data_IF_513647871002
#
_entry.id   IF_513647871002
#
_cell.length_a   1.000
_cell.length_b   1.000
_cell.length_c   1.000
_cell.angle_alpha   90.00
_cell.angle_beta   90.00
_cell.angle_gamma   90.00
#
_symmetry.space_group_name_H-M   'P 1'
#
loop_
_entity.id
_entity.type
_entity.pdbx_description
1 polymer ?
#
# COMPACT_ATOMS: atom_id res chain seq x y z
N UNK A 1 25.60 69.91 -37.61
CA UNK A 1 25.90 68.53 -36.81
C UNK A 1 24.45 68.45 -36.00
N UNK A 2 24.78 67.00 -36.15
CA UNK A 2 23.14 66.47 -35.50
C UNK A 2 23.58 65.29 -34.83
N UNK A 3 23.07 65.37 -33.24
CA UNK A 3 23.50 64.36 -32.53
C UNK A 3 22.61 63.57 -32.21
N UNK A 4 22.95 62.44 -32.42
CA UNK A 4 22.22 61.04 -32.77
C UNK A 4 22.16 60.61 -31.26
N UNK A 5 20.94 60.05 -30.49
CA UNK A 5 20.92 60.17 -29.29
C UNK A 5 20.76 58.35 -29.21
N UNK A 6 21.44 57.63 -28.46
CA UNK A 6 22.14 56.42 -27.89
C UNK A 6 21.20 55.94 -27.11
N UNK A 7 19.54 56.27 -27.16
CA UNK A 7 18.84 55.76 -26.13
C UNK A 7 17.73 54.81 -26.87
N UNK A 8 17.96 55.13 -28.02
CA UNK A 8 17.06 53.32 -28.66
C UNK A 8 17.82 51.81 -28.52
N UNK A 9 18.90 52.21 -28.83
CA UNK A 9 19.55 50.64 -28.40
C UNK A 9 19.34 50.02 -27.16
N UNK A 10 19.23 50.26 -26.19
CA UNK A 10 18.97 49.83 -24.79
C UNK A 10 17.60 49.33 -24.43
N UNK A 11 16.63 49.61 -25.47
CA UNK A 11 14.91 49.19 -25.11
C UNK A 11 15.46 47.96 -26.04
N UNK A 12 15.90 47.56 -27.03
CA UNK A 12 15.73 46.67 -27.60
C UNK A 12 16.34 45.33 -26.92
N UNK A 13 17.49 45.60 -25.93
CA UNK A 13 18.17 44.51 -25.30
C UNK A 13 17.54 43.66 -24.21
N UNK A 14 16.38 44.76 -23.58
CA UNK A 14 15.79 44.35 -22.19
C UNK A 14 14.55 43.80 -22.71
N UNK A 15 14.15 43.40 -24.08
CA UNK A 15 12.52 42.66 -24.04
C UNK A 15 13.16 41.04 -24.42
N UNK A 16 14.15 40.56 -24.40
CA UNK A 16 14.99 39.35 -24.96
C UNK A 16 14.97 38.79 -23.70
N UNK A 17 15.18 39.37 -22.62
CA UNK A 17 15.40 38.56 -21.57
C UNK A 17 14.12 37.91 -20.40
N UNK A 18 12.84 38.20 -20.95
CA UNK A 18 11.54 37.96 -20.36
C UNK A 18 11.43 36.95 -21.11
N UNK A 19 10.90 35.66 -21.09
CA UNK A 19 10.66 34.83 -21.39
C UNK A 19 10.92 33.11 -21.24
N UNK A 20 12.24 33.53 -20.65
CA UNK A 20 12.17 31.49 -19.87
C UNK A 20 11.18 31.34 -18.83
N UNK A 21 9.88 31.04 -19.12
CA UNK A 21 9.03 30.79 -18.47
C UNK A 21 9.23 28.65 -18.90
N UNK A 22 10.10 28.36 -17.56
CA UNK A 22 10.47 27.22 -17.25
C UNK A 22 8.78 26.46 -17.09
N UNK A 23 8.50 25.47 -18.20
CA UNK A 23 7.55 25.15 -17.98
C UNK A 23 7.85 24.06 -16.98
N UNK A 24 7.45 24.05 -16.14
CA UNK A 24 7.28 22.87 -14.56
C UNK A 24 6.67 21.96 -15.40
N UNK A 25 7.97 21.16 -15.40
CA UNK A 25 7.30 19.45 -16.55
C UNK A 25 6.35 18.82 -14.77
N UNK A 26 5.57 19.06 -15.65
CA UNK A 26 4.07 18.36 -14.54
C UNK A 26 4.48 16.55 -14.72
N UNK A 27 5.36 16.14 -13.15
CA UNK A 27 5.55 14.96 -12.91
C UNK A 27 4.49 14.08 -12.71
N UNK A 28 4.99 12.71 -13.55
CA UNK A 28 4.21 11.88 -13.31
C UNK A 28 4.46 11.04 -11.89
N UNK A 29 3.81 11.09 -11.09
CA UNK A 29 4.02 10.39 -9.88
C UNK A 29 3.55 9.08 -9.84
N UNK A 30 4.22 7.60 -9.01
CA UNK A 30 3.70 6.86 -8.68
C UNK A 30 4.13 5.90 -7.43
N UNK A 31 3.55 5.39 -6.92
CA UNK A 31 3.42 5.12 -5.06
C UNK A 31 3.51 3.60 -5.37
N UNK A 32 4.27 2.74 -5.11
CA UNK A 32 4.43 1.70 -4.64
C UNK A 32 3.95 1.35 -3.55
N UNK A 33 2.83 0.44 -3.10
CA UNK A 33 2.58 0.14 -1.97
C UNK A 33 2.74 -1.39 -1.93
N UNK A 34 3.18 -2.34 -0.60
CA UNK A 34 2.96 -3.67 -0.66
C UNK A 34 2.25 -4.01 0.48
N UNK A 35 1.26 -4.82 0.70
CA UNK A 35 0.22 -5.33 1.48
C UNK A 35 0.67 -6.69 2.39
N UNK A 36 0.00 -7.08 2.82
CA UNK A 36 -0.07 -8.80 3.91
C UNK A 36 1.61 -8.38 4.25
N UNK A 37 2.52 -7.60 4.62
CA UNK A 37 3.98 -7.73 5.11
C UNK A 37 3.95 -8.05 6.80
N UNK A 38 4.31 -8.73 6.93
CA UNK A 38 4.26 -9.81 8.47
C UNK A 38 3.74 -10.46 8.51
N UNK A 39 2.88 -10.82 7.52
CA UNK A 39 1.74 -12.31 7.30
C UNK A 39 2.83 -13.53 7.43
N UNK A 40 2.91 -13.80 7.01
CA UNK A 40 4.28 -15.10 7.20
C UNK A 40 5.65 -14.58 6.82
N UNK A 41 6.69 -15.75 6.82
CA UNK A 41 7.92 -15.63 6.60
C UNK A 41 8.54 -15.56 4.63
N UNK A 42 7.69 -16.08 4.28
CA UNK A 42 8.07 -15.77 2.61
C UNK A 42 7.61 -14.46 2.58
N UNK A 43 6.43 -13.76 2.99
CA UNK A 43 6.61 -12.37 2.03
C UNK A 43 7.50 -11.57 2.99
N UNK A 44 8.11 -11.90 3.96
CA UNK A 44 8.78 -10.98 4.71
C UNK A 44 10.54 -11.03 4.00
N UNK A 45 10.49 -12.38 3.46
CA UNK A 45 11.64 -12.67 2.43
C UNK A 45 11.64 -12.23 1.06
N UNK A 46 9.99 -11.83 0.70
CA UNK A 46 10.22 -11.11 -0.50
C UNK A 46 9.96 -9.99 -0.59
N UNK A 47 9.72 -8.86 0.65
CA UNK A 47 9.97 -7.97 1.08
C UNK A 47 11.61 -7.61 1.29
N UNK A 48 12.34 -8.41 1.50
CA UNK A 48 13.97 -8.16 1.37
C UNK A 48 14.76 -8.23 0.25
N UNK A 49 13.91 -8.82 -0.31
CA UNK A 49 14.10 -9.18 -2.22
C UNK A 49 13.52 -7.80 -2.92
N UNK A 50 13.08 -7.14 -2.41
CA UNK A 50 12.33 -6.13 -2.71
C UNK A 50 13.26 -4.51 -2.40
N UNK A 51 13.69 -4.49 -1.37
CA UNK A 51 14.53 -3.73 0.10
C UNK A 51 16.20 -4.16 -1.27
N UNK A 52 16.63 -5.45 -2.11
CA UNK A 52 17.99 -4.90 -2.57
C UNK A 52 18.05 -4.49 -4.03
N UNK A 53 16.44 -4.20 -4.44
CA UNK A 53 15.96 -3.41 -5.58
C UNK A 53 16.52 -1.59 -5.59
N UNK A 54 16.63 -1.12 -4.25
CA UNK A 54 16.80 0.04 -3.93
C UNK A 54 15.58 0.83 -4.14
N UNK A 55 14.41 0.35 -5.06
CA UNK A 55 13.36 0.87 -4.89
C UNK A 55 12.53 1.83 -4.02
N UNK A 56 12.32 2.87 -4.11
CA UNK A 56 11.26 3.35 -3.08
C UNK A 56 9.88 2.77 -3.05
N UNK A 57 9.55 2.33 -1.91
CA UNK A 57 7.84 1.79 -1.49
C UNK A 57 7.37 1.85 -0.21
N UNK A 58 5.71 1.53 0.36
CA UNK A 58 5.42 1.90 0.93
C UNK A 58 5.02 0.43 1.42
N UNK A 59 5.07 -0.01 2.94
CA UNK A 59 5.17 -1.12 3.36
C UNK A 59 3.56 -1.14 4.14
N UNK A 60 2.93 -1.64 3.71
CA UNK A 60 1.38 -2.08 4.73
C UNK A 60 1.43 -3.35 5.49
N UNK A 61 1.51 -3.07 6.96
CA UNK A 61 2.09 -4.40 7.99
C UNK A 61 1.41 -4.65 8.69
N UNK A 62 0.87 -6.24 8.49
CA UNK A 62 -0.47 -7.13 9.22
C UNK A 62 0.47 -7.09 11.02
N UNK A 63 0.22 -5.64 12.17
CA UNK A 63 0.73 -6.50 13.15
C UNK A 63 -0.26 -7.20 13.98
N UNK A 64 -1.45 -7.99 13.56
CA UNK A 64 -2.07 -8.62 13.68
C UNK A 64 -1.45 -10.77 14.03
N UNK A 65 -0.58 -10.20 12.71
CA UNK A 65 -0.02 -11.82 12.26
C UNK A 65 1.13 -12.46 13.39
N UNK A 66 1.47 -12.82 13.11
CA UNK A 66 2.64 -13.87 13.95
C UNK A 66 3.87 -13.06 13.85
N UNK A 67 3.98 -12.99 12.56
CA UNK A 67 5.62 -12.81 11.43
C UNK A 67 5.85 -11.43 11.66
N UNK A 68 4.52 -10.39 12.28
CA UNK A 68 4.82 -8.91 12.06
C UNK A 68 6.65 -8.55 12.74
N UNK A 69 6.66 -9.48 13.87
CA UNK A 69 8.28 -9.21 14.68
C UNK A 69 9.49 -8.83 13.50
N UNK A 70 9.09 -9.95 12.95
CA UNK A 70 10.07 -10.38 11.74
C UNK A 70 10.67 -8.85 10.59
N UNK A 71 9.21 -8.82 10.12
CA UNK A 71 8.89 -7.48 9.45
C UNK A 71 9.01 -6.37 9.93
N UNK A 72 9.15 -5.97 11.17
CA UNK A 72 9.58 -4.88 12.23
C UNK A 72 11.34 -5.07 12.09
N UNK A 73 11.90 -5.99 12.61
CA UNK A 73 13.31 -5.92 12.49
C UNK A 73 14.24 -5.72 11.22
N UNK A 74 13.31 -6.25 10.14
CA UNK A 74 13.87 -6.04 8.64
C UNK A 74 13.28 -4.22 8.76
N UNK A 75 12.39 -4.09 8.74
CA UNK A 75 12.02 -2.21 8.49
C UNK A 75 12.77 -1.39 9.29
N UNK A 76 13.01 -1.34 9.98
CA UNK A 76 14.23 -0.76 11.45
C UNK A 76 15.57 -0.35 10.90
N UNK A 77 16.14 -1.04 9.84
CA UNK A 77 16.80 -1.43 9.49
C UNK A 77 17.05 -0.08 7.87
N UNK A 78 15.48 -0.01 7.68
CA UNK A 78 15.66 0.73 6.24
C UNK A 78 14.30 2.00 6.34
N UNK A 79 14.71 3.19 7.01
CA UNK A 79 14.22 4.17 7.76
C UNK A 79 13.41 5.08 6.33
N UNK A 80 14.00 4.54 4.75
CA UNK A 80 13.48 5.21 3.84
C UNK A 80 12.17 4.85 3.59
N UNK A 81 11.64 3.61 3.70
CA UNK A 81 10.26 2.90 3.47
C UNK A 81 9.29 3.65 4.32
N UNK A 82 8.11 3.61 3.76
CA UNK A 82 6.96 4.31 4.06
C UNK A 82 6.28 2.79 5.01
N UNK A 83 6.20 2.76 6.30
CA UNK A 83 5.00 2.05 7.04
C UNK A 83 3.81 2.50 7.25
N UNK A 84 2.94 1.57 6.87
CA UNK A 84 1.48 1.70 7.72
C UNK A 84 1.21 -0.02 8.68
N UNK A 85 0.18 0.65 9.01
CA UNK A 85 -0.75 -0.56 9.84
C UNK A 85 -2.00 -1.06 8.88
N UNK A 86 -1.65 -2.77 8.79
CA UNK A 86 -2.52 -2.78 8.05
C UNK A 86 -3.59 -3.91 8.72
N UNK A 87 -4.82 -2.69 8.95
CA UNK A 87 -5.47 -3.30 10.11
C UNK A 87 -6.62 -4.55 9.79
N UNK A 88 -6.05 -5.24 10.39
CA UNK A 88 -6.57 -6.91 9.69
C UNK A 88 -7.83 -7.46 10.76
N UNK A 89 -9.04 -7.55 10.20
CA UNK A 89 -10.43 -7.99 10.83
C UNK A 89 -10.75 -9.80 10.49
N UNK A 90 -9.92 -10.24 9.56
CA UNK A 90 -10.37 -11.40 8.43
C UNK A 90 -9.06 -12.24 8.73
N UNK A 91 -9.48 -13.45 8.64
CA UNK A 91 -8.52 -14.59 8.68
C UNK A 91 -8.51 -15.62 7.41
N UNK A 92 -8.61 -15.39 6.22
CA UNK A 92 -8.68 -16.25 4.87
C UNK A 92 -8.15 -16.98 4.45
N UNK A 93 -6.97 -17.56 5.12
CA UNK A 93 -6.59 -19.12 4.48
C UNK A 93 -7.17 -20.51 5.35
N UNK A 94 -7.02 -21.35 4.81
CA UNK A 94 -7.50 -22.44 5.00
C UNK A 94 -6.92 -23.12 6.78
N UNK A 95 -6.12 -22.78 6.23
CA UNK A 95 -5.03 -24.10 7.64
C UNK A 95 -4.03 -22.94 7.72
N UNK A 96 -4.22 -21.60 7.97
CA UNK A 96 -3.16 -20.78 8.42
C UNK A 96 -4.05 -19.17 9.06
N UNK A 97 -4.73 -19.63 10.29
CA UNK A 97 -5.09 -18.83 10.91
C UNK A 97 -5.03 -17.74 11.79
N UNK A 98 -4.92 -17.04 12.32
CA UNK A 98 -4.87 -15.69 13.15
C UNK A 98 -6.07 -14.95 13.27
N UNK A 99 -5.77 -14.80 15.12
CA UNK A 99 -7.05 -13.89 15.77
C UNK A 99 -6.41 -12.17 15.92
N UNK A 100 -7.19 -11.83 17.20
CA UNK A 100 -6.82 -10.14 17.62
C UNK A 100 -6.20 -10.39 18.30
N UNK A 101 -5.42 -9.34 18.69
CA UNK A 101 -4.10 -9.06 19.58
C UNK A 101 -4.71 -8.79 21.02
N UNK A 102 -5.71 -8.80 21.30
CA UNK A 102 -6.84 -8.56 22.48
C UNK A 102 -6.61 -10.09 22.74
N UNK A 103 -7.02 -11.23 22.17
CA UNK A 103 -7.68 -12.16 22.34
C UNK A 103 -9.38 -12.29 21.87
N UNK A 104 -9.86 -13.51 22.43
CA UNK A 104 -10.80 -13.63 22.26
C UNK A 104 -12.25 -13.50 23.31
N UNK A 105 -11.23 -13.62 24.41
CA UNK A 105 -12.02 -13.01 25.93
C UNK A 105 -12.72 -11.51 25.61
N UNK A 106 -11.67 -10.63 25.05
CA UNK A 106 -11.83 -9.45 25.41
C UNK A 106 -12.44 -8.74 24.01
N UNK A 107 -12.71 -9.97 22.76
CA UNK A 107 -13.84 -8.71 21.60
C UNK A 107 -14.05 -9.95 20.64
N UNK A 108 -14.93 -11.07 21.58
CA UNK A 108 -15.58 -11.90 21.55
C UNK A 108 -16.59 -12.25 19.77
N UNK A 109 -17.04 -10.83 19.85
CA UNK A 109 -18.02 -10.72 18.48
C UNK A 109 -17.35 -10.61 16.97
N UNK A 110 -15.55 -10.32 17.33
CA UNK A 110 -14.95 -10.79 16.05
C UNK A 110 -14.61 -11.47 15.61
N UNK A 111 -14.67 -12.84 15.89
CA UNK A 111 -13.91 -14.52 16.13
C UNK A 111 -15.01 -15.49 16.21
N UNK A 112 -14.67 -16.78 15.46
CA UNK A 112 -15.36 -17.52 15.57
C UNK A 112 -15.16 -18.59 16.78
N UNK A 113 -15.60 -19.42 16.91
CA UNK A 113 -15.49 -20.55 18.25
C UNK A 113 -14.64 -20.99 18.69
N UNK A 114 -13.33 -20.80 17.33
CA UNK A 114 -12.23 -21.82 18.19
C UNK A 114 -11.14 -19.88 18.22
N UNK A 115 -11.55 -18.76 18.21
CA UNK A 115 -10.91 -17.57 18.37
C UNK A 115 -10.04 -17.17 17.14
N UNK A 116 -10.80 -17.11 16.21
CA UNK A 116 -9.68 -17.00 14.80
C UNK A 116 -10.92 -15.90 14.11
N UNK A 117 -10.16 -15.03 13.09
CA UNK A 117 -10.97 -14.13 12.58
C UNK A 117 -11.57 -14.65 11.94
N UNK A 118 -13.22 -14.02 11.15
CA UNK A 118 -13.57 -15.00 9.86
C UNK A 118 -12.82 -14.84 8.90
N UNK A 119 -13.32 -15.90 8.14
CA UNK A 119 -12.66 -15.83 6.60
C UNK A 119 -12.70 -14.52 5.74
N UNK A 120 -14.26 -14.14 5.81
CA UNK A 120 -14.81 -13.16 4.68
C UNK A 120 -15.23 -11.92 5.09
N UNK A 121 -15.16 -10.72 4.77
CA UNK A 121 -15.92 -9.63 5.61
C UNK A 121 -17.02 -10.08 5.44
N UNK A 122 -17.91 -10.46 4.54
CA UNK A 122 -19.49 -11.45 4.86
C UNK A 122 -19.87 -11.51 6.58
N UNK A 123 -18.76 -13.07 6.80
CA UNK A 123 -18.98 -13.46 7.77
C UNK A 123 -18.92 -12.63 9.16
N UNK A 124 -18.04 -12.06 9.17
CA UNK A 124 -17.71 -11.20 10.14
C UNK A 124 -18.25 -9.80 10.41
N UNK A 125 -19.67 -9.84 8.95
CA UNK A 125 -20.28 -8.62 9.60
C UNK A 125 -21.52 -9.97 9.98
N UNK A 126 -22.06 -10.69 9.36
CA UNK A 126 -23.47 -11.37 9.54
C UNK A 126 -22.97 -11.81 11.11
N UNK A 127 -21.97 -11.60 11.97
CA UNK A 127 -21.95 -12.29 13.34
C UNK A 127 -21.81 -10.99 14.23
N UNK A 128 -22.45 -10.13 13.71
CA UNK A 128 -23.20 -8.48 14.02
C UNK A 128 -21.63 -8.25 15.08
N UNK A 129 -20.66 -7.54 14.46
CA UNK A 129 -19.16 -7.08 15.29
C UNK A 129 -20.09 -6.29 16.69
N UNK A 130 -19.56 -6.07 17.46
CA UNK A 130 -19.60 -4.54 18.49
C UNK A 130 -18.50 -3.56 17.69
N UNK A 131 -18.62 -2.49 17.73
CA UNK A 131 -18.18 -1.49 17.60
C UNK A 131 -17.27 -1.12 18.34
N UNK A 132 -17.65 -1.25 19.69
CA UNK A 132 -16.52 -0.84 20.77
C UNK A 132 -15.55 -2.22 20.97
N UNK A 133 -15.44 -3.19 19.96
CA UNK A 133 -14.92 -4.25 20.29
C UNK A 133 -13.99 -4.01 19.27
N UNK A 134 -14.37 -3.73 18.44
CA UNK A 134 -13.76 -3.11 16.85
C UNK A 134 -12.71 -2.19 17.48
N UNK A 135 -13.24 -1.16 17.79
CA UNK A 135 -12.61 0.15 17.75
C UNK A 135 -11.37 -0.74 19.23
N UNK A 136 -11.61 -1.52 19.91
CA UNK A 136 -10.11 -1.80 21.20
C UNK A 136 -9.64 -2.71 20.41
N UNK A 137 -9.90 -3.21 19.58
CA UNK A 137 -9.09 -4.25 18.13
C UNK A 137 -7.84 -3.89 17.42
N UNK A 138 -8.35 -2.60 16.59
CA UNK A 138 -7.71 -1.68 15.76
C UNK A 138 -7.16 -0.92 16.61
N UNK A 139 -7.15 -0.38 17.59
CA UNK A 139 -6.06 0.84 18.66
C UNK A 139 -4.88 -0.55 19.04
N UNK A 140 -5.58 -1.65 19.25
CA UNK A 140 -4.40 -2.68 19.75
C UNK A 140 -3.01 -2.39 18.68
N UNK A 141 -3.83 -3.02 17.48
CA UNK A 141 -2.74 -2.63 15.96
C UNK A 141 -2.26 -1.73 15.97
N UNK A 142 -2.89 -0.59 16.33
CA UNK A 142 -2.07 0.77 15.64
C UNK A 142 -1.30 1.23 16.77
N UNK A 143 -1.41 0.55 17.96
CA UNK A 143 -0.62 1.19 19.53
C UNK A 143 0.52 -0.09 19.35
N UNK A 144 0.57 -1.28 19.18
CA UNK A 144 1.49 -2.41 18.90
C UNK A 144 2.58 -1.67 17.61
N UNK A 145 1.74 -1.26 16.55
CA UNK A 145 2.97 -0.62 15.56
C UNK A 145 3.48 0.69 15.81
N UNK A 146 2.86 1.40 16.27
CA UNK A 146 3.66 2.49 17.00
C UNK A 146 4.67 2.09 18.64
N UNK A 147 4.62 1.32 18.94
CA UNK A 147 5.25 0.46 20.00
C UNK A 147 6.35 0.00 19.40
N UNK A 148 6.68 -0.53 18.47
CA UNK A 148 7.23 -1.29 17.34
C UNK A 148 9.05 -0.57 16.76
N UNK A 149 8.82 0.74 17.55
CA UNK A 149 9.72 2.14 16.96
C UNK A 149 9.79 2.07 15.94
N UNK A 150 8.87 1.75 15.00
CA UNK A 150 8.93 2.16 13.20
C UNK A 150 8.17 3.35 13.41
N UNK A 151 8.52 4.34 12.32
CA UNK A 151 8.04 5.80 11.93
C UNK A 151 6.55 4.92 11.59
N UNK A 152 5.67 5.58 11.55
CA UNK A 152 4.00 4.76 11.12
C UNK A 152 3.44 6.12 10.42
N UNK A 153 3.26 5.97 9.24
CA UNK A 153 2.90 7.05 8.30
C UNK A 153 1.65 7.17 7.72
N UNK A 154 0.65 5.59 7.74
CA UNK A 154 -0.50 5.77 7.28
C UNK A 154 -1.23 4.48 7.88
N UNK A 155 -2.68 4.12 7.93
CA UNK A 155 -3.42 3.31 8.12
C UNK A 155 -4.36 2.56 7.15
N UNK A 156 -4.06 2.02 6.35
CA UNK A 156 -4.72 0.97 5.42
C UNK A 156 -5.49 -0.15 6.09
N UNK A 157 -6.30 -1.15 5.33
CA UNK A 157 -7.12 -1.96 5.77
C UNK A 157 -6.89 -3.50 5.18
N UNK A 158 -6.98 -4.23 5.76
CA UNK A 158 -6.78 -5.90 5.04
C UNK A 158 -8.33 -6.18 4.38
N UNK A 159 -8.63 -7.10 3.26
CA UNK A 159 -9.99 -7.00 2.49
C UNK A 159 -10.96 -5.93 2.56
N UNK A 160 -11.04 -4.63 2.89
CA UNK A 160 -11.65 -4.05 2.85
C UNK A 160 -12.49 -3.55 4.60
N UNK A 161 -12.13 -4.41 5.32
CA UNK A 161 -13.58 -4.90 6.23
C UNK A 161 -13.51 -3.89 7.17
N UNK A 162 -12.37 -3.32 7.81
CA UNK A 162 -12.44 -1.66 8.59
C UNK A 162 -13.46 -0.72 8.15
N UNK A 163 -13.06 -0.86 6.44
CA UNK A 163 -14.18 0.12 6.03
C UNK A 163 -15.98 0.25 5.39
N UNK A 164 -16.05 -1.39 5.38
CA UNK A 164 -16.86 -2.32 4.85
C UNK A 164 -18.42 -1.85 4.98
N UNK A 165 -18.58 -0.46 6.20
CA UNK A 165 -19.66 -0.17 6.25
C UNK A 165 -19.90 1.43 6.75
N UNK A 166 -20.54 2.27 6.87
CA UNK A 166 -20.61 3.44 7.43
C UNK A 166 -20.30 3.87 8.72
N UNK A 167 -20.58 2.65 9.69
CA UNK A 167 -20.10 2.81 11.22
C UNK A 167 -18.45 2.59 10.91
N UNK A 168 -18.22 1.34 10.37
CA UNK A 168 -16.53 0.76 9.97
C UNK A 168 -15.90 2.20 9.92
N UNK A 169 -16.13 2.41 8.91
CA UNK A 169 -15.60 3.99 7.76
C UNK A 169 -15.50 5.06 8.92
N UNK A 170 -16.23 5.56 10.09
CA UNK A 170 -16.34 6.44 10.33
C UNK A 170 -15.31 6.31 11.63
N UNK A 171 -15.49 4.91 12.19
CA UNK A 171 -14.65 4.14 13.34
C UNK A 171 -12.86 4.62 12.92
N UNK A 172 -13.20 4.09 11.71
CA UNK A 172 -11.51 3.81 10.95
C UNK A 172 -10.85 5.11 10.73
N UNK A 173 -11.66 5.83 10.18
CA UNK A 173 -11.55 7.38 10.12
C UNK A 173 -10.90 8.16 11.07
N UNK A 174 -12.21 8.07 12.10
CA UNK A 174 -11.13 8.97 13.54
C UNK A 174 -10.34 8.47 14.47
N UNK A 175 -9.79 7.45 13.82
CA UNK A 175 -8.97 6.47 14.36
C UNK A 175 -7.55 6.60 13.76
N UNK A 176 -7.78 6.95 12.72
CA UNK A 176 -6.85 7.67 11.58
C UNK A 176 -6.01 9.24 12.33
N UNK A 177 -6.97 10.18 12.64
CA UNK A 177 -7.25 11.49 12.87
C UNK A 177 -6.36 11.40 14.34
N UNK A 178 -7.09 10.75 15.36
CA UNK A 178 -6.43 10.39 16.76
C UNK A 178 -4.99 10.33 16.73
N UNK A 179 -4.87 9.48 15.59
CA UNK A 179 -2.92 9.36 15.52
C UNK A 179 -2.28 9.55 14.50
N UNK A 180 -3.29 10.74 13.61
CA UNK A 180 -2.09 11.56 12.77
C UNK A 180 -1.70 10.83 11.97
N UNK A 181 -2.38 9.51 11.24
CA UNK A 181 -2.04 8.70 10.08
C UNK A 181 -2.68 9.50 9.07
N UNK A 182 -2.08 9.05 7.88
CA UNK A 182 -3.00 9.20 6.26
C UNK A 182 -3.50 8.05 6.42
N UNK A 183 -4.81 7.99 5.26
CA UNK A 183 -5.58 7.18 4.50
C UNK A 183 -5.09 6.80 3.43
N UNK A 184 -4.68 5.67 3.15
CA UNK A 184 -4.46 5.39 1.31
C UNK A 184 -5.79 6.01 0.66
N UNK A 185 -6.04 6.18 -0.51
CA UNK A 185 -7.22 6.48 -1.15
C UNK A 185 -7.93 7.83 -1.00
N UNK A 186 -7.39 8.84 0.22
CA UNK A 186 -7.78 9.98 0.80
C UNK A 186 -7.10 10.79 -0.04
N UNK A 187 -5.78 10.67 -0.67
CA UNK A 187 -5.19 11.98 -1.23
C UNK A 187 -5.57 11.98 -2.87
N UNK A 188 -6.19 11.93 -3.25
CA UNK A 188 -6.97 11.83 -4.62
C UNK A 188 -6.44 10.74 -5.40
N UNK A 189 -5.76 9.79 -5.29
CA UNK A 189 -4.93 9.31 -6.04
C UNK A 189 -5.54 8.01 -6.67
N UNK A 190 -4.57 7.86 -7.97
CA UNK A 190 -5.60 6.59 -9.57
C UNK A 190 -5.06 5.65 -8.63
N UNK A 191 -5.20 4.30 -8.63
CA UNK A 191 -5.41 3.07 -7.71
C UNK A 191 -5.31 2.11 -9.62
N UNK A 192 -3.92 1.04 -9.16
CA UNK A 192 -4.04 -0.18 -10.12
C UNK A 192 -4.00 -0.91 -9.45
N UNK A 193 -3.79 -2.13 -9.54
CA UNK A 193 -3.78 -3.40 -9.03
C UNK A 193 -3.20 -4.72 -9.93
N UNK A 194 -2.34 -5.24 -9.56
CA UNK A 194 -2.43 -6.76 -10.41
C UNK A 194 -2.61 -7.95 -9.87
N UNK A 195 -3.47 -8.23 -8.68
CA UNK A 195 -3.82 -9.14 -7.69
C UNK A 195 -4.96 -10.25 -8.93
N UNK A 196 -5.46 -9.27 -9.94
CA UNK A 196 -6.27 -10.63 -10.46
C UNK A 196 -5.90 -10.58 -11.86
N UNK A 197 -4.48 -10.04 -12.36
CA UNK A 197 -3.86 -10.07 -13.39
C UNK A 197 -3.38 -11.48 -13.49
N UNK A 198 -3.72 -12.50 -14.56
CA UNK A 198 -3.09 -14.03 -14.96
C UNK A 198 -1.74 -13.71 -14.63
N UNK A 199 -0.93 -15.34 -14.22
CA UNK A 199 0.33 -15.23 -13.42
C UNK A 199 1.30 -14.84 -14.31
N UNK A 200 1.53 -15.21 -15.52
CA UNK A 200 1.89 -15.08 -16.72
C UNK A 200 1.79 -13.69 -17.64
N UNK A 201 1.01 -12.78 -17.38
CA UNK A 201 0.76 -11.72 -17.69
C UNK A 201 1.28 -10.45 -16.90
N UNK A 202 1.81 -10.89 -15.92
CA UNK A 202 1.77 -9.68 -14.93
C UNK A 202 3.02 -8.54 -15.17
N UNK A 203 3.96 -9.29 -15.64
CA UNK A 203 4.74 -8.22 -16.30
C UNK A 203 4.47 -7.34 -17.19
N UNK A 204 3.88 -7.89 -18.49
CA UNK A 204 3.23 -7.22 -19.44
C UNK A 204 2.20 -6.09 -18.52
N UNK A 205 1.09 -6.67 -18.08
CA UNK A 205 0.18 -5.75 -17.54
C UNK A 205 1.26 -4.53 -16.94
N UNK A 206 2.08 -4.92 -15.97
CA UNK A 206 2.18 -3.80 -15.18
C UNK A 206 3.28 -2.33 -15.75
N UNK A 207 3.95 -3.32 -16.98
CA UNK A 207 4.37 -1.77 -17.99
C UNK A 207 3.24 -1.25 -18.53
N UNK A 208 1.85 -1.67 -19.31
CA UNK A 208 1.33 -1.11 -19.47
C UNK A 208 0.62 -0.43 -18.54
N UNK A 209 0.01 -1.05 -17.29
CA UNK A 209 -0.33 0.37 -16.40
C UNK A 209 0.70 1.43 -16.34
N UNK A 210 2.16 1.44 -16.24
CA UNK A 210 2.98 2.35 -16.32
C UNK A 210 2.63 3.26 -17.69
N UNK A 211 2.97 2.54 -18.81
CA UNK A 211 3.18 3.46 -19.86
C UNK A 211 1.17 4.85 -19.81
N UNK A 212 -0.07 4.03 -18.93
CA UNK A 212 -0.93 4.79 -19.42
C UNK A 212 -1.10 5.77 -17.54
N UNK A 213 -0.67 5.67 -16.67
CA UNK A 213 0.07 6.31 -15.81
C UNK A 213 -0.75 8.07 -15.75
N UNK A 214 -1.70 8.31 -14.82
CA UNK A 214 -1.96 9.77 -15.12
C UNK A 214 -1.01 11.22 -15.10
N UNK A 215 -0.50 11.69 -15.96
CA UNK A 215 0.14 12.90 -15.65
C UNK A 215 -0.13 13.55 -14.83
N UNK A 216 0.04 14.49 -13.86
CA UNK A 216 -0.29 15.34 -12.71
C UNK A 216 -0.87 15.12 -10.96
N UNK A 217 -1.29 13.42 -11.08
CA UNK A 217 -1.84 12.81 -10.36
C UNK A 217 -0.75 11.82 -9.69
N UNK A 218 -1.08 11.29 -8.15
CA UNK A 218 -0.37 10.79 -7.92
C UNK A 218 -1.13 9.27 -8.59
N UNK A 219 -0.42 7.96 -9.01
CA UNK A 219 -0.81 6.58 -9.18
C UNK A 219 0.19 6.34 -8.21
N UNK A 220 -1.14 4.99 -7.87
CA UNK A 220 -0.99 3.99 -6.78
C UNK A 220 -0.51 2.42 -7.39
N UNK A 221 0.44 1.75 -7.36
CA UNK A 221 0.02 0.01 -7.58
C UNK A 221 -0.02 -0.40 -6.77
N UNK A 222 -0.87 -1.44 -6.35
CA UNK A 222 -0.69 -2.03 -4.95
C UNK A 222 -0.08 -3.44 -5.29
N UNK A 223 0.56 -4.04 -4.60
CA UNK A 223 1.31 -5.63 -4.93
C UNK A 223 1.26 -6.19 -3.33
N UNK A 224 0.99 -7.69 -3.39
CA UNK A 224 1.09 -8.63 -2.71
C UNK A 224 2.03 -9.33 -3.07
N UNK A 225 3.16 -9.47 -2.69
CA UNK A 225 4.41 -9.71 -2.51
C UNK A 225 4.60 -11.45 -1.78
N UNK A 226 5.34 -11.78 -2.83
CA UNK A 226 6.00 -13.43 -1.79
C UNK A 226 6.69 -14.71 -2.45
N UNK A 227 7.30 -15.08 -1.72
CA UNK A 227 8.21 -16.25 -2.32
C UNK A 227 7.19 -17.35 -2.36
N UNK A 228 7.83 -18.07 -3.53
CA UNK A 228 7.54 -19.09 -4.18
C UNK A 228 8.04 -20.27 -3.11
N UNK A 229 7.18 -21.07 -2.41
CA UNK A 229 7.83 -22.40 -1.34
C UNK A 229 7.04 -23.30 -0.90
N UNK A 230 6.91 -24.39 -0.16
CA UNK A 230 5.81 -25.36 0.44
C UNK A 230 5.19 -24.40 1.27
N UNK A 231 5.31 -23.68 1.51
CA UNK A 231 4.96 -23.19 3.08
C UNK A 231 3.70 -22.36 2.21
N UNK A 232 4.05 -21.64 1.07
CA UNK A 232 2.79 -20.60 0.53
C UNK A 232 2.16 -21.02 -0.29
N UNK A 233 2.44 -22.12 -0.58
CA UNK A 233 1.80 -23.32 -1.60
C UNK A 233 0.82 -24.21 -0.74
N UNK A 234 0.63 -24.19 0.45
CA UNK A 234 -0.24 -24.73 1.61
C UNK A 234 -0.86 -23.79 1.86
N UNK A 235 -1.11 -22.29 1.96
CA UNK A 235 -1.97 -21.34 1.37
C UNK A 235 -3.18 -21.74 0.50
N UNK A 236 -4.67 -21.78 0.93
CA UNK A 236 -6.10 -21.79 0.48
C UNK A 236 -6.12 -20.89 0.51
N UNK A 237 -6.78 -19.49 -0.30
CA UNK A 237 -7.97 -18.64 0.05
C UNK A 237 -9.16 -19.42 0.26
N UNK A 238 -10.09 -18.69 1.23
CA UNK A 238 -11.19 -19.58 1.44
C UNK A 238 -12.28 -18.21 0.35
N UNK A 239 -11.80 -17.01 0.72
CA UNK A 239 -12.35 -15.68 0.03
C UNK A 239 -12.47 -15.63 -1.31
N UNK A 240 -11.13 -15.79 -2.00
CA UNK A 240 -11.05 -15.40 -3.22
C UNK A 240 -10.73 -16.73 -4.12
N UNK A 241 -11.69 -17.34 -4.94
CA UNK A 241 -11.85 -18.21 -5.49
C UNK A 241 -10.89 -18.60 -6.35
N UNK A 242 -10.29 -17.86 -7.85
CA UNK A 242 -9.60 -17.64 -8.70
C UNK A 242 -8.02 -17.92 -8.29
N UNK A 243 -7.90 -17.63 -6.96
CA UNK A 243 -6.56 -18.14 -6.37
C UNK A 243 -6.41 -19.84 -6.22
N UNK A 244 -7.43 -20.09 -6.43
CA UNK A 244 -7.28 -21.87 -6.47
C UNK A 244 -7.67 -22.42 -7.91
N UNK A 245 -7.18 -23.28 -8.80
CA UNK A 245 -7.24 -23.72 -9.95
C UNK A 245 -8.26 -25.14 -9.38
N UNK A 246 -8.60 -25.11 -10.89
CA UNK A 246 -10.32 -26.21 -11.34
C UNK A 246 -9.62 -27.61 -10.30
N UNK A 247 -8.84 -28.12 -10.42
CA UNK A 247 -8.15 -29.11 -9.97
C UNK A 247 -8.29 -29.50 -8.27
N UNK A 248 -8.42 -28.02 -7.60
CA UNK A 248 -8.41 -27.31 -6.11
C UNK A 248 -6.37 -27.16 -5.59
N UNK A 249 -5.73 -26.92 -6.41
CA UNK A 249 -4.24 -26.47 -6.48
C UNK A 249 -4.24 -24.78 -6.13
N UNK A 250 -3.72 -24.62 -4.94
CA UNK A 250 -3.34 -23.11 -4.39
C UNK A 250 -2.59 -22.37 -5.42
N UNK A 251 -2.97 -21.45 -5.90
CA UNK A 251 -2.38 -20.46 -6.88
C UNK A 251 -1.64 -19.44 -6.34
N UNK A 252 -1.87 -18.97 -5.00
CA UNK A 252 -1.30 -17.77 -4.01
C UNK A 252 -0.02 -17.77 -4.25
N UNK A 253 0.59 -18.58 -3.82
CA UNK A 253 2.49 -18.53 -4.15
C UNK A 253 2.94 -18.28 -5.30
N UNK A 254 2.46 -18.99 -6.54
CA UNK A 254 2.60 -18.13 -7.87
C UNK A 254 2.29 -16.99 -7.88
N UNK A 255 1.22 -16.62 -7.58
CA UNK A 255 0.32 -14.98 -8.12
C UNK A 255 1.65 -14.00 -7.28
N UNK A 256 1.75 -14.43 -6.37
CA UNK A 256 2.62 -13.68 -5.54
C UNK A 256 4.06 -13.79 -6.00
N UNK A 257 4.63 -14.66 -6.00
CA UNK A 257 5.72 -14.58 -6.97
C UNK A 257 5.79 -14.05 -7.82
N UNK A 258 5.04 -13.67 -8.18
CA UNK A 258 5.00 -13.39 -10.40
C UNK A 258 4.80 -11.58 -9.74
N UNK A 259 4.01 -11.56 -8.59
CA UNK A 259 4.02 -9.74 -8.42
C UNK A 259 5.22 -9.69 -7.91
N UNK A 260 6.17 -10.08 -7.23
CA UNK A 260 7.76 -9.99 -7.15
C UNK A 260 8.64 -9.91 -7.80
N UNK A 261 8.47 -10.86 -8.72
CA UNK A 261 8.93 -10.83 -10.12
C UNK A 261 8.83 -9.67 -10.82
N UNK A 262 7.93 -9.50 -11.36
CA UNK A 262 7.25 -8.12 -11.99
C UNK A 262 7.53 -6.84 -11.57
N UNK A 263 7.74 -6.53 -10.07
CA UNK A 263 7.88 -5.60 -9.18
C UNK A 263 9.73 -5.11 -9.91
N UNK A 264 10.31 -5.86 -9.48
CA UNK A 264 11.64 -6.81 -9.15
C UNK A 264 12.51 -6.62 -10.92
N UNK A 265 11.75 -6.53 -11.59
CA UNK A 265 12.44 -7.27 -12.97
C UNK A 265 12.81 -5.33 -13.63
N UNK A 266 13.49 -6.27 -14.69
CA UNK A 266 14.41 -4.82 -15.40
C UNK A 266 14.04 -4.36 -16.40
N UNK A 267 12.19 -5.05 -17.17
CA UNK A 267 11.15 -4.09 -17.74
C UNK A 267 10.82 -3.10 -17.02
N UNK A 268 10.33 -3.37 -16.01
CA UNK A 268 9.56 -2.24 -15.17
C UNK A 268 10.73 -1.32 -14.58
N UNK A 269 11.77 -1.42 -14.75
CA UNK A 269 13.13 -0.60 -14.00
C UNK A 269 13.21 0.52 -15.64
N UNK A 270 13.59 -0.35 -16.80
CA UNK A 270 13.23 0.83 -17.68
C UNK A 270 12.14 1.24 -18.46
N UNK A 271 11.27 0.82 -18.21
CA UNK A 271 9.65 1.74 -18.22
C UNK A 271 9.42 3.33 -17.36
N UNK A 272 9.73 2.85 -15.84
CA UNK A 272 10.19 3.88 -15.49
C UNK A 272 10.83 4.93 -15.82
N UNK A 273 11.87 4.41 -15.87
CA UNK A 273 13.39 5.60 -16.58
C UNK A 273 12.62 6.13 -18.23
N UNK A 274 12.06 5.06 -19.25
CA UNK A 274 11.70 5.90 -20.00
C UNK A 274 10.47 6.73 -20.44
N UNK A 275 10.26 6.57 -19.41
CA UNK A 275 8.45 7.43 -18.53
C UNK A 275 8.35 8.62 -18.06
N UNK A 276 10.25 9.20 -17.26
CA UNK A 276 10.92 9.31 -16.30
C UNK A 276 9.71 9.75 -14.94
N UNK A 277 8.88 8.43 -14.80
CA UNK A 277 8.21 8.61 -13.47
C UNK A 277 9.11 8.67 -12.22
N UNK A 278 8.66 9.61 -11.29
CA UNK A 278 8.97 9.67 -10.27
C UNK A 278 8.43 9.04 -8.81
N UNK A 279 9.09 8.02 -8.64
CA UNK A 279 8.93 7.10 -7.19
C UNK A 279 8.69 7.40 -6.07
N UNK A 280 7.46 8.09 -5.47
CA UNK A 280 7.65 8.50 -4.06
C UNK A 280 6.79 6.98 -2.75
N UNK A 281 6.92 7.45 -1.81
CA UNK A 281 6.13 7.02 -0.62
C UNK A 281 5.02 7.66 0.00
N UNK A 282 4.27 6.74 1.14
CA UNK A 282 2.98 7.59 1.59
C UNK A 282 4.01 8.46 2.21
N UNK A 283 5.19 8.26 3.26
CA UNK A 283 5.77 9.20 3.64
C UNK A 283 5.89 10.66 3.06
N UNK A 284 6.67 10.57 1.48
CA UNK A 284 6.88 11.63 0.87
C UNK A 284 5.38 12.29 0.72
N UNK A 285 4.33 12.30 0.39
CA UNK A 285 3.04 12.63 0.09
C UNK A 285 2.24 13.11 1.11
N UNK A 286 2.38 12.19 2.47
CA UNK A 286 2.16 12.80 3.39
C UNK A 286 2.65 14.17 4.01
N UNK A 287 4.37 14.50 3.79
CA UNK A 287 4.90 15.22 3.84
C UNK A 287 4.74 16.49 2.91
N UNK A 288 4.83 16.25 2.10
CA UNK A 288 4.38 17.21 1.16
C UNK A 288 2.85 17.89 1.18
N UNK A 289 1.80 17.39 1.13
CA UNK A 289 0.50 17.76 1.34
C UNK A 289 -0.03 18.07 2.38
N UNK A 290 0.61 17.44 4.26
CA UNK A 290 -0.15 17.27 4.45
C UNK A 290 -1.21 16.45 5.40
N UNK A 291 -2.37 15.87 6.32
CA UNK A 291 -3.10 15.34 6.67
C UNK A 291 -4.36 16.24 6.73
N UNK A 292 -4.25 17.28 6.55
CA UNK A 292 -5.43 17.78 6.08
C UNK A 292 -5.70 18.24 5.03
N UNK A 293 -5.33 17.38 3.78
CA UNK A 293 -5.73 17.65 2.11
C UNK A 293 -6.57 15.69 2.26
N UNK A 294 -6.35 15.52 3.48
CA UNK A 294 -7.32 14.15 3.02
C UNK A 294 -8.63 14.32 2.80
N UNK A 295 -9.42 13.94 1.56
CA UNK A 295 -10.91 13.66 1.35
C UNK A 295 -11.20 12.51 1.38
N UNK A 296 -12.33 12.49 1.61
CA UNK A 296 -13.01 10.88 1.69
C UNK A 296 -13.58 10.34 -0.04
N UNK A 297 -13.20 9.87 -0.37
CA UNK A 297 -13.15 9.02 -1.57
C UNK A 297 -14.90 9.24 -2.29
N UNK A 298 -15.40 9.57 -3.25
CA UNK A 298 -16.78 9.65 -3.46
C UNK A 298 -17.32 8.59 -3.27
#
# INVERSE_FOLDING_TARGET
MRRNSPLILFIFLLSLFLFQFSRVEVQTKLLIRCDDIGMCHAVNMATMKLLETGMPFSASVMFACPWYKEAVDILKTHPEVSVGVHLTLNSEWKYYKWGPILGKESVPSLVDSNGYFFETTTQFLENNPKIDEVEKELRAQIERALQSGLRIDYIDHHMGTAAATPQLRLLFERLAKEYKLGIPHYFNETYHVLFSVPIESKIDSLIEIVNNLKTGKTNVIVFHIGLENPEMDALIDMNYKPMTSPEGVSLVSRHRHAELKALCSKEFREVLGKNKIHLITYHDLISKVGLKAMKRPK
#
